data_IF_341436228741
#
_entry.id   IF_341436228741
#
_cell.length_a   1.000
_cell.length_b   1.000
_cell.length_c   1.000
_cell.angle_alpha   90.00
_cell.angle_beta   90.00
_cell.angle_gamma   90.00
#
_symmetry.space_group_name_H-M   'P 1'
#
loop_
_entity.id
_entity.type
_entity.pdbx_description
1 polymer ?
#
# COMPACT_ATOMS: atom_id res chain seq x y z
N UNK A 1 -13.02 21.58 -18.09
CA UNK A 1 -12.93 20.23 -17.93
C UNK A 1 -11.82 20.13 -17.14
N UNK A 2 -11.00 19.85 -15.86
CA UNK A 2 -9.83 18.95 -15.22
C UNK A 2 -9.96 17.82 -15.45
N UNK A 3 -8.90 17.29 -16.11
CA UNK A 3 -8.76 16.07 -16.89
C UNK A 3 -9.04 14.98 -15.65
N UNK A 4 -9.87 14.27 -15.75
CA UNK A 4 -9.68 12.89 -15.21
C UNK A 4 -8.79 12.51 -15.37
N UNK A 5 -8.05 12.01 -13.96
CA UNK A 5 -6.74 11.14 -14.22
C UNK A 5 -7.44 9.57 -14.42
N UNK A 6 -6.95 9.10 -15.44
CA UNK A 6 -7.59 7.78 -15.91
C UNK A 6 -7.21 6.50 -14.86
N UNK A 7 -8.41 6.09 -14.56
CA UNK A 7 -7.68 4.87 -13.72
C UNK A 7 -7.37 3.22 -14.03
N UNK A 8 -6.22 3.06 -13.61
CA UNK A 8 -5.59 1.74 -13.49
C UNK A 8 -6.19 0.57 -14.11
N UNK A 9 -6.04 -0.24 -15.69
CA UNK A 9 -6.73 -1.32 -15.74
C UNK A 9 -7.47 -2.26 -14.69
N UNK A 10 -8.71 -2.81 -14.53
CA UNK A 10 -9.13 -3.21 -13.52
C UNK A 10 -9.40 -2.87 -11.87
N UNK A 11 -8.96 -1.41 -12.07
CA UNK A 11 -9.55 -0.63 -10.91
C UNK A 11 -11.17 -0.77 -10.37
N UNK A 12 -11.45 -0.97 -9.43
CA UNK A 12 -13.14 -1.42 -8.76
C UNK A 12 -13.67 0.25 -8.84
N UNK A 13 -14.54 0.30 -9.59
CA UNK A 13 -15.50 1.31 -10.18
C UNK A 13 -16.09 1.93 -8.92
N UNK A 14 -16.31 1.38 -7.78
CA UNK A 14 -16.52 2.07 -6.15
C UNK A 14 -15.31 2.67 -5.43
N UNK A 15 -13.86 2.67 -5.70
CA UNK A 15 -12.77 3.36 -5.49
C UNK A 15 -12.76 4.39 -6.20
N UNK A 16 -12.22 5.55 -5.19
CA UNK A 16 -11.53 6.47 -5.83
C UNK A 16 -10.22 6.40 -6.31
N UNK A 17 -9.21 6.58 -7.09
CA UNK A 17 -8.30 6.55 -7.65
C UNK A 17 -7.67 7.59 -7.04
N UNK A 18 -6.44 7.95 -6.20
CA UNK A 18 -5.71 8.72 -5.92
C UNK A 18 -4.20 8.73 -6.52
N UNK A 19 -3.68 9.86 -6.73
CA UNK A 19 -2.29 9.68 -6.59
C UNK A 19 -1.57 10.86 -5.53
N UNK A 20 -2.25 10.75 -4.36
CA UNK A 20 -1.67 11.29 -3.35
C UNK A 20 -2.75 11.45 -2.13
N UNK A 21 -2.09 10.81 -1.18
CA UNK A 21 -3.00 10.71 0.74
C UNK A 21 -4.26 11.51 0.47
N UNK A 22 -5.28 11.67 1.51
CA UNK A 22 -6.43 12.52 1.26
C UNK A 22 -6.17 12.56 3.10
N UNK A 23 -5.73 13.76 3.86
CA UNK A 23 -5.71 13.53 5.25
C UNK A 23 -7.30 14.00 5.45
N UNK A 24 -7.35 13.52 7.22
CA UNK A 24 -8.14 13.54 7.78
C UNK A 24 -8.36 14.78 8.36
N UNK A 25 -9.82 15.68 8.48
CA UNK A 25 -9.49 17.19 8.84
C UNK A 25 -9.56 17.02 10.38
N UNK A 26 -9.30 16.37 10.67
CA UNK A 26 -9.49 15.74 12.24
C UNK A 26 -7.98 15.49 12.93
N UNK A 27 -6.99 15.47 12.24
CA UNK A 27 -5.07 15.41 12.44
C UNK A 27 -5.17 16.63 12.80
N UNK A 28 -4.25 16.72 14.03
CA UNK A 28 -4.46 17.77 14.60
C UNK A 28 -2.72 18.67 14.08
N UNK A 29 -2.75 20.35 13.70
CA UNK A 29 -1.62 20.41 12.97
C UNK A 29 -0.27 20.42 13.66
N UNK A 30 -0.19 19.78 14.82
CA UNK A 30 1.46 19.21 15.87
C UNK A 30 1.82 17.84 14.84
N UNK A 31 0.40 16.76 15.17
CA UNK A 31 0.76 15.87 14.08
C UNK A 31 0.79 15.77 12.81
N UNK A 32 0.34 16.36 11.83
CA UNK A 32 0.77 16.78 10.65
C UNK A 32 2.07 17.05 10.69
N UNK A 33 2.59 17.91 12.06
CA UNK A 33 4.23 18.50 11.72
C UNK A 33 4.99 17.20 11.97
N UNK A 34 4.62 16.46 12.93
CA UNK A 34 5.10 15.33 13.47
C UNK A 34 5.39 14.69 11.87
N UNK A 35 4.46 14.26 11.45
CA UNK A 35 4.42 13.24 10.03
C UNK A 35 5.37 13.89 8.84
N UNK A 36 5.70 15.05 8.96
CA UNK A 36 6.69 15.64 8.14
C UNK A 36 7.91 16.36 8.65
N UNK A 37 8.15 15.81 9.80
CA UNK A 37 9.46 16.64 10.20
C UNK A 37 10.02 15.31 11.01
N UNK A 38 9.50 14.10 11.29
CA UNK A 38 9.73 13.13 11.99
C UNK A 38 11.75 12.66 11.16
N UNK A 39 11.82 12.24 12.47
CA UNK A 39 13.69 12.21 12.13
C UNK A 39 13.84 10.87 11.63
N UNK A 40 13.01 9.96 10.98
CA UNK A 40 13.86 9.24 10.61
C UNK A 40 14.73 9.04 9.70
N UNK A 41 16.18 7.76 9.84
CA UNK A 41 17.41 7.90 9.47
C UNK A 41 16.96 7.41 8.05
N UNK A 42 17.32 8.58 7.04
CA UNK A 42 17.00 8.32 5.56
C UNK A 42 18.31 7.61 5.23
N UNK A 43 17.49 5.92 4.62
CA UNK A 43 18.27 5.02 3.86
C UNK A 43 18.31 6.14 2.27
N UNK A 44 19.61 6.09 2.10
CA UNK A 44 19.83 6.64 0.35
C UNK A 44 19.08 5.63 -0.29
N UNK A 45 18.34 4.49 -0.27
CA UNK A 45 18.22 3.87 -0.99
C UNK A 45 16.67 4.36 -1.06
N UNK A 46 16.20 5.22 -0.21
CA UNK A 46 14.15 5.46 0.23
C UNK A 46 14.27 6.92 -0.21
N UNK A 47 15.30 7.32 -0.78
CA UNK A 47 15.15 8.94 -1.62
C UNK A 47 14.98 8.67 -3.15
N UNK A 48 13.49 8.20 -3.40
CA UNK A 48 13.10 8.06 -5.01
C UNK A 48 12.13 8.96 -4.62
N UNK A 49 11.69 9.55 -5.95
CA UNK A 49 11.15 10.16 -6.24
C UNK A 49 9.96 8.99 -6.47
N UNK A 50 8.88 9.54 -6.19
CA UNK A 50 7.60 8.42 -6.19
C UNK A 50 6.86 8.52 -7.46
N UNK A 51 6.91 8.18 -8.23
CA UNK A 51 6.54 7.46 -9.57
C UNK A 51 4.65 8.13 -9.79
N UNK A 52 5.00 9.36 -10.64
CA UNK A 52 3.25 10.54 -10.18
C UNK A 52 2.45 9.59 -11.63
N UNK A 53 1.35 9.01 -10.80
CA UNK A 53 0.52 8.27 -11.54
C UNK A 53 0.31 7.06 -11.64
N UNK A 54 -0.57 6.12 -12.88
CA UNK A 54 -0.50 4.85 -12.53
C UNK A 54 0.85 4.54 -13.01
N UNK A 55 1.09 2.90 -11.74
CA UNK A 55 2.58 2.97 -11.61
C UNK A 55 2.58 1.88 -12.86
N UNK A 56 4.15 2.20 -13.82
CA UNK A 56 4.29 0.66 -14.60
C UNK A 56 4.99 -0.52 -14.12
N UNK A 57 5.34 -0.20 -13.11
CA UNK A 57 5.86 -1.65 -12.92
C UNK A 57 5.11 -3.13 -12.27
N UNK A 58 3.70 -2.28 -11.92
CA UNK A 58 3.05 -3.24 -11.80
C UNK A 58 2.04 -3.46 -12.57
N UNK A 59 0.78 -4.34 -12.31
CA UNK A 59 -0.37 -4.56 -12.90
C UNK A 59 -1.39 -5.18 -11.76
N UNK A 60 -2.96 -4.85 -12.26
CA UNK A 60 -4.41 -5.66 -11.60
C UNK A 60 -4.55 -6.50 -12.07
N UNK A 61 -4.72 -8.48 -11.59
CA UNK A 61 -5.32 -8.93 -12.07
C UNK A 61 -6.10 -9.54 -11.56
N UNK A 62 -7.20 -9.58 -12.20
CA UNK A 62 -8.76 -10.92 -11.80
C UNK A 62 -7.55 -12.03 -11.33
N UNK A 63 -7.49 -12.75 -9.95
CA UNK A 63 -7.21 -14.04 -9.79
C UNK A 63 -8.51 -15.03 -10.20
N UNK A 64 -8.14 -16.12 -10.69
CA UNK A 64 -8.73 -16.88 -11.32
C UNK A 64 -8.77 -18.85 -11.24
N UNK A 65 -7.00 -18.70 -10.42
CA UNK A 65 -6.69 -19.96 -9.89
C UNK A 65 -7.77 -20.51 -8.70
N UNK A 66 -8.23 -21.82 -8.61
CA UNK A 66 -9.31 -22.13 -7.46
C UNK A 66 -8.75 -22.07 -6.37
N UNK A 67 -7.13 -22.24 -6.27
CA UNK A 67 -6.69 -22.87 -5.46
C UNK A 67 -5.90 -22.20 -4.42
N UNK A 68 -6.42 -20.58 -4.93
CA UNK A 68 -5.75 -19.12 -4.52
C UNK A 68 -7.17 -18.72 -3.03
N UNK A 69 -6.54 -18.30 -2.28
CA UNK A 69 -7.28 -17.93 -0.86
C UNK A 69 -8.02 -16.33 -1.47
N UNK A 70 -7.75 -15.46 -2.24
CA UNK A 70 -8.28 -14.75 -2.89
C UNK A 70 -9.08 -15.08 -4.45
N UNK A 71 -9.25 -15.96 -4.65
CA UNK A 71 -9.62 -16.56 -6.02
C UNK A 71 -11.17 -15.32 -6.20
N UNK A 72 -11.57 -15.23 -6.96
CA UNK A 72 -12.24 -14.16 -7.61
C UNK A 72 -12.14 -12.87 -7.25
N UNK A 73 -10.98 -12.17 -6.47
CA UNK A 73 -10.55 -10.86 -6.22
C UNK A 73 -9.53 -10.31 -6.97
N UNK A 74 -9.02 -9.62 -6.59
CA UNK A 74 -7.95 -8.80 -7.39
C UNK A 74 -6.30 -8.94 -6.56
N UNK A 75 -5.62 -9.28 -7.78
CA UNK A 75 -4.20 -8.98 -6.93
C UNK A 75 -2.73 -8.13 -7.65
N UNK A 76 -2.11 -7.60 -7.26
CA UNK A 76 -1.03 -6.73 -7.67
C UNK A 76 -0.11 -7.94 -8.68
N UNK A 77 0.20 -7.71 -9.88
CA UNK A 77 1.22 -8.34 -9.86
C UNK A 77 2.58 -7.50 -10.53
N UNK A 78 3.94 -8.39 -10.79
CA UNK A 78 4.92 -7.37 -11.52
C UNK A 78 4.46 -7.11 -12.92
N UNK A 79 5.06 -6.18 -13.68
CA UNK A 79 5.01 -5.95 -15.16
C UNK A 79 5.98 -5.92 -15.41
N UNK A 80 7.57 -5.96 -15.21
CA UNK A 80 8.87 -6.39 -15.49
C UNK A 80 9.10 -6.80 -14.29
N UNK A 81 10.87 -7.17 -14.25
CA UNK A 81 11.45 -7.79 -13.30
C UNK A 81 11.83 -6.58 -12.26
N UNK A 82 11.87 -6.29 -10.76
CA UNK A 82 11.93 -5.78 -9.78
C UNK A 82 12.68 -6.31 -9.19
N UNK A 83 13.68 -5.28 -8.91
CA UNK A 83 15.07 -5.75 -8.17
C UNK A 83 14.94 -5.78 -6.87
N UNK A 84 15.44 -6.32 -5.92
CA UNK A 84 15.67 -6.91 -4.07
C UNK A 84 16.45 -4.87 -3.68
N UNK A 85 15.10 -5.30 -3.07
CA UNK A 85 15.13 -3.66 -2.11
C UNK A 85 14.45 -2.37 -2.93
N UNK A 86 14.33 -2.45 -4.12
CA UNK A 86 13.56 -1.23 -4.63
C UNK A 86 12.11 -0.84 -4.05
N UNK A 87 11.70 0.34 -4.07
CA UNK A 87 10.63 1.09 -4.16
C UNK A 87 9.85 0.27 -5.47
N UNK A 88 8.98 0.25 -5.25
CA UNK A 88 7.76 0.11 -6.40
C UNK A 88 6.71 1.12 -6.09
N UNK A 89 5.86 1.67 -5.34
CA UNK A 89 4.81 2.14 -4.87
C UNK A 89 4.63 2.57 -3.51
N UNK A 90 4.14 4.02 -3.38
CA UNK A 90 3.13 4.02 -2.27
C UNK A 90 2.00 3.64 -1.75
N UNK A 91 1.66 2.84 -0.77
CA UNK A 91 0.21 2.76 0.04
C UNK A 91 -0.53 4.03 0.21
N UNK A 92 -1.54 4.46 -0.71
CA UNK A 92 -2.08 5.52 -0.51
C UNK A 92 -3.31 5.11 -0.44
N UNK A 93 -3.88 6.05 0.97
CA UNK A 93 -5.42 6.46 1.17
C UNK A 93 -5.96 7.00 1.86
N UNK A 94 -7.14 7.03 2.61
CA UNK A 94 -7.39 7.80 3.59
C UNK A 94 -6.38 8.05 5.13
N UNK A 95 -5.82 9.68 5.37
CA UNK A 95 -4.85 9.32 6.46
C UNK A 95 -6.07 10.03 7.63
N UNK A 96 -5.76 9.08 9.06
CA UNK A 96 -6.71 9.30 9.79
C UNK A 96 -6.11 8.87 10.92
N UNK A 97 -6.33 9.86 12.01
CA UNK A 97 -6.49 9.00 13.72
C UNK A 97 -6.87 7.86 14.07
N UNK A 98 -6.67 6.94 15.13
CA UNK A 98 -7.15 5.71 15.31
C UNK A 98 -8.22 5.64 15.47
N UNK A 99 -9.16 6.66 15.98
CA UNK A 99 -10.33 6.85 16.46
C UNK A 99 -11.26 6.81 15.41
N UNK A 100 -10.61 6.98 14.29
CA UNK A 100 -11.40 7.33 13.14
C UNK A 100 -11.28 6.06 12.18
N UNK A 101 -10.63 4.82 12.58
CA UNK A 101 -10.77 3.40 12.23
C UNK A 101 -11.99 2.62 11.81
N UNK A 102 -11.90 2.31 10.65
CA UNK A 102 -13.09 1.07 10.63
C UNK A 102 -12.83 -0.18 11.00
N UNK A 103 -13.46 -0.33 11.90
CA UNK A 103 -13.24 -2.28 12.19
C UNK A 103 -13.65 -2.81 11.15
N UNK A 104 -14.31 -2.77 10.17
CA UNK A 104 -14.67 -3.40 8.95
C UNK A 104 -13.32 -3.68 7.62
N UNK A 105 -13.01 -2.16 7.87
CA UNK A 105 -11.43 -2.15 7.32
C UNK A 105 -10.64 -3.75 6.85
N UNK A 106 -10.86 -3.76 5.75
CA UNK A 106 -9.78 -4.57 5.61
C UNK A 106 -8.02 -4.06 4.54
N UNK A 107 -8.47 -2.81 4.90
CA UNK A 107 -7.70 -1.99 4.01
C UNK A 107 -6.55 -1.01 5.07
N UNK A 108 -7.07 -0.51 6.10
CA UNK A 108 -6.95 -0.05 7.15
C UNK A 108 -5.55 -0.39 7.74
N UNK A 109 -4.26 0.02 7.63
CA UNK A 109 -2.85 -0.05 7.87
C UNK A 109 -2.35 0.91 8.74
N UNK A 110 -1.49 0.60 9.41
CA UNK A 110 -1.04 1.66 10.57
C UNK A 110 0.08 2.33 9.45
N UNK A 111 0.52 3.77 9.65
CA UNK A 111 1.58 4.52 9.19
C UNK A 111 2.71 5.31 10.23
N UNK A 112 2.30 5.31 11.39
CA UNK A 112 3.12 5.62 12.71
C UNK A 112 1.97 5.17 13.75
N UNK A 113 2.47 3.98 14.41
CA UNK A 113 1.93 3.62 15.68
C UNK A 113 2.15 4.31 16.76
N UNK A 114 2.82 5.11 16.80
CA UNK A 114 3.47 5.67 18.04
C UNK A 114 2.63 6.88 18.25
N UNK A 115 1.80 7.54 16.88
CA UNK A 115 0.80 8.99 16.61
C UNK A 115 0.07 8.70 16.43
N UNK A 116 -0.31 7.00 16.33
CA UNK A 116 -1.45 6.40 16.05
C UNK A 116 -2.12 7.15 14.96
N UNK A 117 -1.60 6.67 13.92
CA UNK A 117 -2.22 6.95 12.24
C UNK A 117 -2.06 5.82 11.11
N UNK A 118 -3.24 6.04 11.10
CA UNK A 118 -3.40 5.03 9.99
C UNK A 118 -3.44 5.68 8.47
N UNK A 119 -3.75 4.56 7.08
CA UNK A 119 -4.13 5.14 5.99
C UNK A 119 -5.11 3.45 5.69
N UNK A 120 -6.26 4.21 5.63
CA UNK A 120 -7.37 3.45 4.94
C UNK A 120 -7.87 3.52 3.65
N UNK A 121 -7.20 2.02 2.49
CA UNK A 121 -7.98 2.19 1.59
C UNK A 121 -8.60 1.70 0.73
N UNK A 122 -9.87 1.47 1.60
CA UNK A 122 -11.31 0.65 1.56
C UNK A 122 -11.96 1.27 0.41
N UNK A 123 -11.73 2.58 0.57
CA UNK A 123 -12.91 3.54 -0.42
C UNK A 123 -12.33 4.96 -1.18
N UNK A 124 -10.84 5.10 -1.13
CA UNK A 124 -10.06 6.05 -1.50
C UNK A 124 -8.51 5.22 -1.54
N UNK A 125 -8.19 5.28 -2.87
CA UNK A 125 -6.51 4.65 -3.08
C UNK A 125 -5.82 4.84 -4.00
N UNK A 126 -4.61 3.72 -3.81
CA UNK A 126 -4.49 3.44 -5.66
C UNK A 126 -4.03 1.74 -5.21
N UNK A 127 -3.04 1.76 -6.61
CA UNK A 127 -3.13 0.22 -7.09
C UNK A 127 -2.42 -0.72 -5.35
N UNK A 128 -2.01 -0.15 -4.71
CA UNK A 128 -1.25 -0.48 -3.65
C UNK A 128 -2.30 -1.32 -2.50
N UNK A 129 -3.42 -0.96 -2.71
CA UNK A 129 -4.54 -1.85 -2.29
C UNK A 129 -4.82 -3.01 -2.94
N UNK A 130 -4.65 -3.50 -3.67
CA UNK A 130 -4.64 -4.65 -4.63
C UNK A 130 -3.27 -6.23 -3.90
N UNK A 131 -2.41 -5.48 -2.49
CA UNK A 131 -1.60 -6.60 -2.80
C UNK A 131 -1.79 -7.22 -1.39
N UNK A 132 -1.69 -8.83 -1.82
CA UNK A 132 -2.46 -10.11 -1.13
C UNK A 132 -1.40 -10.37 0.19
N UNK A 133 -1.93 -10.82 0.94
CA UNK A 133 -0.93 -11.78 2.08
C UNK A 133 -0.59 -13.03 2.04
N UNK A 134 0.72 -13.35 1.76
CA UNK A 134 1.47 -14.86 1.18
C UNK A 134 0.64 -15.56 1.55
N UNK A 135 0.30 -16.06 2.92
CA UNK A 135 -0.34 -17.30 3.24
C UNK A 135 -1.07 -17.85 2.09
N UNK A 136 -0.98 -19.33 2.12
CA UNK A 136 -1.59 -20.24 1.08
C UNK A 136 -1.47 -19.46 -0.48
N UNK A 137 -0.54 -18.45 -0.61
CA UNK A 137 -0.28 -18.32 -2.27
C UNK A 137 1.50 -18.80 -2.21
N UNK A 138 2.05 -18.36 -1.32
CA UNK A 138 3.52 -18.69 -1.47
C UNK A 138 4.66 -18.89 -0.20
N UNK A 139 5.82 -19.20 -0.14
CA UNK A 139 6.42 -19.86 0.53
C UNK A 139 6.82 -18.61 2.26
N UNK A 140 6.87 -17.29 1.41
CA UNK A 140 7.09 -16.22 2.19
C UNK A 140 6.54 -14.81 1.64
N UNK A 141 6.68 -13.55 1.92
CA UNK A 141 6.42 -12.48 1.47
C UNK A 141 7.37 -12.36 0.75
N UNK A 142 7.03 -11.84 -0.57
CA UNK A 142 8.11 -10.83 -1.56
C UNK A 142 8.39 -9.55 -1.89
N UNK A 143 7.50 -8.85 -1.28
CA UNK A 143 7.49 -7.47 -1.14
C UNK A 143 7.21 -6.83 0.98
N UNK A 144 7.32 -5.99 1.20
CA UNK A 144 7.04 -5.72 2.40
C UNK A 144 6.44 -4.11 2.48
N UNK A 145 5.95 -3.63 3.43
CA UNK A 145 5.33 -2.05 4.16
C UNK A 145 6.59 -2.07 4.75
N UNK A 146 7.28 -0.95 3.90
CA UNK A 146 8.02 -0.12 5.04
C UNK A 146 7.88 1.40 4.84
N UNK A 147 8.38 2.40 6.02
CA UNK A 147 7.87 4.10 5.72
C UNK A 147 9.69 4.88 5.18
N UNK A 148 8.90 5.85 4.24
CA UNK A 148 10.00 6.81 4.14
C UNK A 148 9.65 7.84 4.25
N UNK A 149 10.20 9.35 4.14
CA UNK A 149 10.24 10.27 3.88
C UNK A 149 10.35 11.21 2.30
N UNK A 150 9.46 11.21 1.56
CA UNK A 150 9.12 11.95 0.32
C UNK A 150 8.71 13.68 0.37
N UNK A 151 9.77 14.28 0.19
CA UNK A 151 9.28 16.01 0.41
C UNK A 151 8.92 16.54 1.92
N UNK A 152 9.96 16.00 2.66
CA UNK A 152 9.60 16.17 4.71
C UNK A 152 8.15 16.02 4.40
N UNK A 153 7.67 14.71 4.38
CA UNK A 153 6.18 13.51 4.44
C UNK A 153 6.41 12.08 4.53
N UNK A 154 5.77 11.40 5.95
CA UNK A 154 6.21 10.59 6.15
C UNK A 154 5.04 9.56 5.07
N UNK A 155 5.49 8.34 4.43
CA UNK A 155 4.55 8.18 3.22
C UNK A 155 4.87 6.45 3.90
N UNK A 156 4.04 5.41 3.45
CA UNK A 156 3.82 4.01 3.43
C UNK A 156 4.05 3.22 2.60
N UNK A 157 5.52 3.10 1.89
CA UNK A 157 5.95 2.08 1.22
C UNK A 157 6.33 0.91 0.70
N UNK A 158 5.74 0.28 -0.25
CA UNK A 158 5.81 -1.30 -0.87
C UNK A 158 7.08 -1.46 -1.47
N UNK A 159 8.34 -2.26 -1.04
CA UNK A 159 9.66 -2.22 -1.30
C UNK A 159 9.54 -4.15 -2.06
N UNK A 160 10.36 -4.28 -2.63
CA UNK A 160 10.73 -5.53 -2.96
C UNK A 160 11.82 -6.04 -1.77
N UNK A 161 11.47 -7.42 -1.29
CA UNK A 161 12.52 -7.65 -0.16
C UNK A 161 13.46 -8.48 -0.66
N UNK A 162 14.33 -9.09 -0.48
CA UNK A 162 15.53 -9.57 -0.44
C UNK A 162 16.25 -10.47 -1.57
N UNK A 163 14.65 -10.36 -2.24
CA UNK A 163 15.42 -11.43 -3.82
C UNK A 163 14.78 -10.17 -4.86
N UNK A 164 15.37 -10.34 -6.31
CA UNK A 164 14.61 -9.92 -6.95
C UNK A 164 13.13 -10.58 -7.85
N UNK A 165 11.94 -10.08 -8.13
CA UNK A 165 11.11 -10.57 -8.59
C UNK A 165 10.61 -10.43 -9.91
N UNK A 166 10.37 -12.08 -10.75
CA UNK A 166 10.55 -11.83 -11.59
C UNK A 166 9.34 -11.44 -12.68
N UNK A 167 9.12 -10.89 -13.72
CA UNK A 167 7.95 -10.48 -14.82
C UNK A 167 6.96 -11.46 -14.52
N UNK A 168 5.45 -11.17 -13.98
CA UNK A 168 4.15 -11.53 -13.92
C UNK A 168 4.65 -12.39 -12.82
N UNK A 169 4.88 -12.05 -11.68
CA UNK A 169 4.76 -12.61 -10.29
C UNK A 169 3.57 -11.76 -9.66
N UNK A 170 3.09 -12.62 -8.34
CA UNK A 170 2.32 -11.65 -7.64
C UNK A 170 3.01 -11.12 -6.60
N UNK A 171 2.57 -9.72 -6.41
CA UNK A 171 3.68 -9.18 -4.84
C UNK A 171 2.87 -9.59 -3.29
N UNK A 172 3.08 -10.04 -2.53
CA UNK A 172 2.56 -10.85 -1.59
C UNK A 172 3.40 -10.16 -0.27
N UNK A 173 2.62 -9.60 0.44
CA UNK A 173 3.09 -8.87 1.81
C UNK A 173 3.02 -10.22 3.01
N UNK A 174 3.33 -9.71 4.18
CA UNK A 174 2.90 -10.14 5.39
C UNK A 174 1.59 -9.36 6.25
N UNK A 175 0.30 -9.69 6.19
CA UNK A 175 -0.76 -8.84 6.89
C UNK A 175 -0.63 -8.76 8.36
N UNK A 176 0.22 -9.25 8.82
CA UNK A 176 0.82 -9.95 10.00
C UNK A 176 -0.50 -10.65 10.83
N UNK A 177 0.13 -11.22 12.06
CA UNK A 177 -0.66 -11.79 12.79
C UNK A 177 -1.95 -11.51 13.43
N UNK A 178 -1.80 -10.42 13.93
CA UNK A 178 -2.97 -9.58 14.65
C UNK A 178 -4.36 -9.63 13.53
N UNK A 179 -3.91 -9.33 12.46
CA UNK A 179 -5.32 -9.28 10.85
C UNK A 179 -5.67 -10.26 11.24
N UNK A 180 -5.24 -11.66 11.04
CA UNK A 180 -5.30 -12.96 10.85
C UNK A 180 -6.02 -13.12 12.18
N UNK A 181 -6.03 -12.80 13.12
CA UNK A 181 -6.17 -13.33 14.87
C UNK A 181 -7.52 -12.30 14.93
N UNK A 182 -8.13 -11.63 14.62
CA UNK A 182 -8.97 -10.69 14.48
C UNK A 182 -10.27 -11.95 13.15
N UNK A 183 -9.51 -12.18 12.66
CA UNK A 183 -10.52 -13.26 12.03
C UNK A 183 -10.75 -14.67 11.78
N UNK A 184 -9.81 -15.31 12.70
CA UNK A 184 -10.54 -16.68 13.36
C UNK A 184 -11.11 -16.67 14.36
N UNK A 185 -12.31 -16.34 14.62
CA UNK A 185 -13.61 -17.76 15.35
C UNK A 185 -12.65 -18.77 16.37
#
# INVERSE_FOLDING_TARGET
MKGRSENPKNWPSSVVYITKCVYSKKLSPETLAQLTTGNIPQNPQQQQNAPAGISKLIRIKLITDKGHPACGQYGLFSSCKLTAKSHILDYMGYVHPDFESDPTSDYDISLDSGLEIAIDAQRIGNEGRMVNDYRGIGDRPNVMFDDHIVNGERRMGIYVMAKDIAKGEELLVSYGKGFWKARIN
#
